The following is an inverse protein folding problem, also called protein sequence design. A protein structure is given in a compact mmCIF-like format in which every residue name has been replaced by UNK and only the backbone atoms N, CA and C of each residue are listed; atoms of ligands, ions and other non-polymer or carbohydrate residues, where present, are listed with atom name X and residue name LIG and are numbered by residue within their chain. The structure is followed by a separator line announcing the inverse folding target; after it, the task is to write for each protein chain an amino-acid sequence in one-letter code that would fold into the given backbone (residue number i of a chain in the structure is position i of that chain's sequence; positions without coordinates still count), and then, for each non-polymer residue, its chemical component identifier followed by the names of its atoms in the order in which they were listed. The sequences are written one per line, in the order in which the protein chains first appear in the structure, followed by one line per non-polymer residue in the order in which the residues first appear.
data_IF_083267470051
#
_entry.id   IF_083267470051
#
_cell.length_a   1.000
_cell.length_b   1.000
_cell.length_c   1.000
_cell.angle_alpha   90.00
_cell.angle_beta   90.00
_cell.angle_gamma   90.00
#
_symmetry.space_group_name_H-M   'P 1'
#
loop_
_entity.id
_entity.type
_entity.pdbx_description
1 polymer ?
#
# COMPACT_ATOMS: atom_id res chain seq x y z
N UNK A 1 10.58 21.55 -22.19
CA UNK A 1 10.15 20.28 -21.78
C UNK A 1 9.67 20.55 -20.95
N UNK A 2 8.31 19.91 -20.77
CA UNK A 2 7.71 18.84 -21.34
C UNK A 2 6.54 18.58 -20.07
N UNK A 3 5.30 19.18 -19.72
CA UNK A 3 4.52 19.18 -18.79
C UNK A 3 3.79 17.78 -18.67
N UNK A 4 4.05 16.79 -19.78
CA UNK A 4 3.17 15.24 -20.28
C UNK A 4 3.96 14.60 -19.24
N UNK A 5 5.28 14.80 -18.66
CA UNK A 5 6.16 13.87 -18.03
C UNK A 5 5.70 13.95 -16.44
N UNK A 6 4.87 14.27 -15.69
CA UNK A 6 5.13 14.71 -13.87
C UNK A 6 3.83 13.60 -13.81
N UNK A 7 2.42 14.28 -14.82
CA UNK A 7 1.25 13.90 -14.57
C UNK A 7 1.09 12.14 -14.98
N UNK A 8 1.73 11.78 -15.63
CA UNK A 8 2.17 10.57 -15.68
C UNK A 8 2.84 9.86 -14.36
N UNK A 9 3.97 10.39 -14.07
CA UNK A 9 4.38 9.88 -12.57
C UNK A 9 3.88 9.90 -11.62
N UNK A 10 3.42 10.94 -10.80
CA UNK A 10 2.06 10.97 -9.48
C UNK A 10 1.53 9.82 -10.25
N UNK A 11 0.69 9.19 -11.16
CA UNK A 11 -0.39 8.70 -11.63
C UNK A 11 0.23 7.14 -11.00
N UNK A 12 1.24 6.99 -11.38
CA UNK A 12 2.45 5.42 -11.43
C UNK A 12 2.40 5.18 -10.01
N UNK A 13 3.08 6.25 -9.41
CA UNK A 13 3.52 6.47 -7.89
C UNK A 13 2.51 5.75 -6.97
N UNK A 14 1.47 6.98 -7.02
CA UNK A 14 0.09 6.36 -6.59
C UNK A 14 -0.46 4.97 -6.30
N UNK A 15 -0.18 4.56 -8.18
CA UNK A 15 -0.94 2.89 -8.05
C UNK A 15 0.12 2.24 -7.51
N UNK A 16 1.45 2.27 -7.41
CA UNK A 16 2.50 1.66 -6.47
C UNK A 16 2.53 1.56 -5.37
N UNK A 17 2.29 2.96 -4.77
CA UNK A 17 1.97 3.04 -3.55
C UNK A 17 0.51 2.62 -2.81
N UNK A 18 -0.61 2.42 -3.46
CA UNK A 18 -2.01 2.10 -3.45
C UNK A 18 -2.05 0.23 -3.06
N UNK A 19 -0.66 -0.37 -4.18
CA UNK A 19 -0.70 -2.01 -4.03
C UNK A 19 0.22 -2.58 -3.19
N UNK A 20 1.54 -1.62 -2.37
CA UNK A 20 2.14 -1.87 -1.42
C UNK A 20 0.90 -1.68 -0.10
N UNK A 21 0.46 -0.86 -0.13
CA UNK A 21 -0.33 -0.38 1.17
C UNK A 21 -1.83 -0.91 0.89
N UNK A 22 -2.52 -1.49 0.23
CA UNK A 22 -3.86 -2.49 -0.04
C UNK A 22 -4.78 -1.28 0.19
N UNK A 23 -4.45 -0.26 0.21
CA UNK A 23 -5.64 1.15 0.54
C UNK A 23 -6.65 1.84 -0.48
N UNK A 24 -7.27 1.91 -0.10
CA UNK A 24 -8.30 2.51 -1.04
C UNK A 24 -7.62 3.74 -2.38
N UNK A 25 -8.27 3.76 -3.83
CA UNK A 25 -8.20 4.53 -4.29
C UNK A 25 -7.82 6.36 -4.06
N UNK A 26 -9.51 6.37 -3.38
CA UNK A 26 -9.91 7.83 -2.80
C UNK A 26 -9.07 8.14 -1.65
N UNK A 27 -8.64 7.02 -0.63
CA UNK A 27 -7.46 7.08 0.56
C UNK A 27 -6.18 7.71 -0.06
N UNK A 28 -5.67 6.85 -0.99
CA UNK A 28 -4.41 7.22 -1.67
C UNK A 28 -4.21 8.91 -2.12
N UNK A 29 -5.54 8.99 -3.24
CA UNK A 29 -5.35 10.29 -4.18
C UNK A 29 -5.61 11.59 -3.36
N UNK A 30 -6.41 11.50 -1.97
CA UNK A 30 -6.07 12.36 -0.95
C UNK A 30 -5.35 12.56 -0.29
N UNK A 31 -4.13 11.72 -0.17
CA UNK A 31 -3.36 10.92 0.96
C UNK A 31 -2.69 13.03 0.99
N UNK A 32 -2.58 13.42 2.29
CA UNK A 32 -1.64 14.51 2.37
C UNK A 32 -0.16 14.38 3.44
N UNK A 33 0.84 15.19 3.68
CA UNK A 33 1.86 15.31 3.98
C UNK A 33 1.79 14.98 5.34
N UNK A 34 0.76 15.41 6.26
CA UNK A 34 0.53 15.61 7.41
C UNK A 34 0.39 14.30 8.17
N UNK A 35 -0.36 13.94 7.06
CA UNK A 35 -0.94 12.14 7.70
C UNK A 35 0.32 11.18 7.60
N UNK A 36 1.78 11.44 7.05
CA UNK A 36 2.63 10.67 7.11
C UNK A 36 3.71 10.91 7.81
N UNK A 37 3.87 9.87 8.93
CA UNK A 37 5.10 9.99 9.83
C UNK A 37 6.33 8.83 9.40
N UNK A 38 7.65 9.60 9.10
CA UNK A 38 8.58 8.82 9.08
C UNK A 38 9.39 8.40 10.56
N UNK A 39 9.46 6.93 11.11
CA UNK A 39 10.09 7.13 12.08
C UNK A 39 11.19 7.76 13.04
N UNK A 40 10.60 7.89 14.16
CA UNK A 40 12.17 8.72 14.73
C UNK A 40 13.37 8.20 14.09
N UNK A 41 14.08 8.96 14.01
CA UNK A 41 15.83 8.38 13.94
C UNK A 41 16.30 8.59 15.48
N UNK A 42 16.81 7.76 15.49
CA UNK A 42 16.80 7.53 17.24
C UNK A 42 18.41 8.43 16.80
N UNK A 43 18.50 9.31 17.58
CA UNK A 43 19.86 10.52 17.35
C UNK A 43 20.34 10.12 17.86
N UNK A 44 21.01 8.61 18.27
CA UNK A 44 22.26 8.06 19.03
C UNK A 44 23.05 8.25 18.63
N UNK A 45 23.39 7.77 17.40
CA UNK A 45 24.61 7.93 17.26
C UNK A 45 24.85 8.63 15.64
N UNK A 46 26.35 9.38 15.71
CA UNK A 46 26.72 10.60 15.19
C UNK A 46 27.35 9.78 13.76
N UNK A 47 26.48 8.76 12.99
CA UNK A 47 26.84 8.24 11.61
C UNK A 47 25.81 8.98 10.76
N UNK A 48 25.89 10.04 10.20
CA UNK A 48 25.19 10.49 9.12
C UNK A 48 24.58 9.75 7.59
N UNK A 49 24.49 8.27 8.44
CA UNK A 49 23.41 7.47 7.25
C UNK A 49 22.64 6.38 8.34
N UNK A 50 21.64 7.11 8.44
CA UNK A 50 20.80 6.09 9.16
C UNK A 50 20.15 5.13 7.88
N UNK A 51 20.01 4.24 7.72
CA UNK A 51 19.79 2.89 6.79
C UNK A 51 18.85 3.20 6.86
N UNK A 52 17.82 3.39 5.17
CA UNK A 52 16.38 3.30 4.76
C UNK A 52 15.83 2.03 5.44
N UNK A 53 16.57 1.25 5.77
CA UNK A 53 15.69 0.16 6.90
C UNK A 53 15.08 0.81 8.08
N UNK A 54 15.75 1.30 8.62
CA UNK A 54 16.00 1.59 10.06
C UNK A 54 14.67 2.92 10.27
N UNK A 55 14.33 3.76 9.40
CA UNK A 55 13.35 4.55 9.39
C UNK A 55 12.37 4.30 8.75
N UNK A 56 12.11 2.76 7.89
CA UNK A 56 11.32 2.29 7.59
C UNK A 56 9.83 1.48 8.28
N UNK A 57 11.30 0.72 9.65
CA UNK A 57 10.66 0.12 10.48
C UNK A 57 9.16 0.71 11.58
N UNK A 58 9.64 1.95 11.57
CA UNK A 58 8.10 2.56 12.15
C UNK A 58 7.72 3.56 10.96
N UNK A 59 7.63 3.73 10.09
CA UNK A 59 6.70 5.00 9.69
C UNK A 59 5.59 4.44 9.43
N UNK A 60 4.42 5.23 9.34
CA UNK A 60 2.96 5.15 9.14
C UNK A 60 2.37 6.42 8.48
N UNK A 61 1.57 5.76 8.04
CA UNK A 61 0.48 6.79 7.25
C UNK A 61 -1.05 6.91 7.90
N UNK A 62 -1.13 7.65 8.49
CA UNK A 62 -2.62 7.70 9.42
C UNK A 62 -3.53 8.47 9.09
N UNK A 63 -4.26 7.35 8.36
CA UNK A 63 -5.75 8.34 7.61
C UNK A 63 -6.48 8.96 8.32
N UNK A 64 -6.77 10.44 8.26
CA UNK A 64 -7.88 11.03 9.52
C UNK A 64 -9.39 10.10 9.23
N UNK A 65 -10.10 10.47 10.37
CA UNK A 65 -11.59 9.94 10.28
C UNK A 65 -12.28 10.14 9.44
N UNK A 66 -11.85 11.46 8.63
CA UNK A 66 -12.82 12.85 7.79
C UNK A 66 -12.50 11.87 6.76
N UNK A 67 -11.42 11.24 6.71
CA UNK A 67 -11.33 10.69 5.13
C UNK A 67 -11.49 9.33 4.59
N UNK A 68 -12.09 8.39 5.95
CA UNK A 68 -12.26 7.38 5.80
C UNK A 68 -14.16 7.04 6.29
N UNK A 69 -14.54 6.14 4.92
CA UNK A 69 -15.59 5.74 4.93
C UNK A 69 -16.32 5.44 5.36
N UNK A 70 -15.88 4.46 6.81
CA UNK A 70 -16.04 4.18 8.06
C UNK A 70 -16.72 5.19 9.50
N UNK A 71 -15.61 6.23 9.13
CA UNK A 71 -15.86 7.38 10.10
C UNK A 71 -14.48 7.07 11.59
N UNK A 72 -13.69 6.56 10.81
CA UNK A 72 -12.93 6.19 11.78
C UNK A 72 -11.05 6.62 11.12
N UNK A 73 -10.25 6.44 12.43
CA UNK A 73 -8.87 6.67 11.96
C UNK A 73 -8.53 5.07 11.09
N UNK A 74 -7.52 5.50 10.35
CA UNK A 74 -6.58 4.07 9.87
C UNK A 74 -5.51 4.68 9.83
N UNK A 75 -4.60 3.73 10.52
CA UNK A 75 -3.30 3.62 10.43
C UNK A 75 -2.64 2.59 9.96
N UNK A 76 -1.96 2.53 8.61
CA UNK A 76 -1.04 1.87 7.94
C UNK A 76 0.21 1.61 7.88
N UNK A 77 0.94 0.55 8.29
CA UNK A 77 1.89 0.25 8.78
C UNK A 77 2.97 0.59 6.72
N UNK A 78 3.90 1.55 7.24
CA UNK A 78 4.38 1.37 5.70
C UNK A 78 6.02 0.87 5.39
N UNK A 79 5.98 0.09 4.54
CA UNK A 79 7.26 -0.78 4.01
C UNK A 79 8.81 -0.01 3.53
N UNK A 80 9.48 -0.31 3.56
CA UNK A 80 10.67 0.30 3.32
C UNK A 80 10.32 1.01 1.72
N UNK A 81 9.71 -0.18 0.81
CA UNK A 81 9.60 0.50 -0.53
C UNK A 81 8.39 1.54 -0.63
N UNK A 82 7.28 1.65 -0.14
CA UNK A 82 6.54 2.98 0.05
C UNK A 82 7.10 4.09 0.52
N UNK A 83 7.92 3.68 1.33
CA UNK A 83 8.93 4.78 2.19
C UNK A 83 9.69 5.09 0.91
N UNK A 84 10.09 4.52 0.31
CA UNK A 84 11.62 5.45 -0.93
C UNK A 84 10.24 5.64 -1.98
N UNK A 85 8.77 5.50 -2.82
CA UNK A 85 8.32 6.24 -3.31
C UNK A 85 7.94 7.45 -2.67
N UNK A 86 7.65 7.50 -1.29
CA UNK A 86 7.29 9.15 -0.76
C UNK A 86 8.28 10.08 -0.68
N UNK A 87 9.52 9.47 -0.31
CA UNK A 87 10.74 10.21 -0.52
C UNK A 87 11.20 10.42 -2.21
N UNK A 88 11.25 10.00 -2.76
CA UNK A 88 11.00 9.96 -4.58
C UNK A 88 10.27 11.29 -4.76
N UNK A 89 9.36 11.28 -4.14
CA UNK A 89 8.04 12.29 -4.60
C UNK A 89 8.58 13.93 -4.85
N UNK A 90 8.34 14.75 -5.01
CA UNK A 90 9.02 16.62 -5.26
C UNK A 90 7.59 16.63 -3.88
N UNK A 91 7.85 17.72 -3.67
CA UNK A 91 6.77 18.65 -2.73
C UNK A 91 6.64 20.25 -3.37
N UNK A 92 5.76 20.30 -3.40
CA UNK A 92 5.04 21.34 -3.89
C UNK A 92 4.56 22.41 -2.69
N UNK A 93 5.34 23.72 -2.93
CA UNK A 93 5.13 24.52 -1.88
C UNK A 93 3.37 25.16 -2.25
N UNK A 94 2.97 25.79 -0.76
CA UNK A 94 1.49 25.41 -1.10
C UNK A 94 0.64 24.04 -1.25
N UNK A 95 1.10 22.88 -1.19
CA UNK A 95 0.21 22.32 -1.90
C UNK A 95 0.32 20.91 -0.78
N UNK A 96 -0.61 20.59 -0.01
CA UNK A 96 -0.75 19.48 0.74
C UNK A 96 -0.56 18.11 0.86
N UNK A 97 -0.76 18.02 -0.65
CA UNK A 97 -0.81 15.98 -1.30
C UNK A 97 0.66 15.79 -1.44
N UNK A 98 0.17 14.62 -1.41
CA UNK A 98 1.78 13.74 -1.25
C UNK A 98 1.57 13.20 -3.21
N UNK A 99 0.34 12.87 -3.52
CA UNK A 99 -0.01 12.47 -5.17
C UNK A 99 -0.65 14.03 -5.80
N UNK A 100 -0.21 14.87 -6.40
CA UNK A 100 -0.87 15.52 -7.23
C UNK A 100 -1.11 15.80 -8.28
N UNK A 101 -1.72 16.26 -8.84
CA UNK A 101 -2.69 16.71 -10.23
C UNK A 101 -1.54 17.75 -10.77
N UNK A 102 -1.44 17.93 -12.38
CA UNK A 102 -0.40 19.19 -12.67
C UNK A 102 -0.60 20.72 -12.34
N UNK A 103 -1.85 20.79 -11.90
CA UNK A 103 -1.77 22.14 -11.21
C UNK A 103 -1.67 22.27 -9.27
N UNK A 104 -1.08 21.05 -8.28
CA UNK A 104 -1.49 20.67 -7.35
C UNK A 104 -2.15 20.11 -6.82
N UNK A 105 -3.16 20.48 -7.00
CA UNK A 105 -4.66 19.60 -6.21
C UNK A 105 -4.30 18.09 -6.46
N UNK A 106 -5.72 17.51 -5.85
CA UNK A 106 -5.64 16.02 -5.51
C UNK A 106 -5.80 15.62 -6.49
N UNK A 107 -4.78 14.35 -7.07
CA UNK A 107 -5.29 13.57 -8.03
C UNK A 107 -6.75 13.10 -8.37
N UNK A 108 -7.51 13.46 -9.95
CA UNK A 108 -8.78 13.03 -10.69
C UNK A 108 -9.17 11.55 -9.75
N UNK A 109 -10.13 11.01 -9.51
CA UNK A 109 -10.98 9.62 -9.13
C UNK A 109 -10.40 8.56 -10.58
N UNK A 110 -9.94 8.93 -11.78
CA UNK A 110 -9.94 8.38 -13.21
C UNK A 110 -8.45 7.99 -12.92
N UNK A 111 -7.33 8.78 -12.12
CA UNK A 111 -5.90 8.76 -12.80
C UNK A 111 -5.42 7.21 -12.01
N UNK A 112 -5.65 7.09 -11.16
CA UNK A 112 -5.36 5.40 -10.87
C UNK A 112 -5.56 4.58 -11.90
N UNK A 113 -6.75 4.28 -11.86
CA UNK A 113 -7.71 3.51 -13.30
C UNK A 113 -6.98 3.59 -15.04
N UNK A 114 -6.59 4.95 -15.17
CA UNK A 114 -6.73 5.99 -16.27
C UNK A 114 -4.55 5.20 -16.28
N UNK A 115 -3.96 4.25 -15.38
CA UNK A 115 -2.74 4.28 -15.40
C UNK A 115 -3.01 2.55 -15.87
N UNK A 116 -3.63 1.98 -14.88
CA UNK A 116 -3.57 0.52 -14.90
C UNK A 116 -4.33 0.06 -16.46
N UNK A 117 -5.23 0.71 -17.10
CA UNK A 117 -5.78 0.77 -18.58
C UNK A 117 -4.34 0.74 -19.70
N UNK A 118 -3.65 1.85 -19.49
CA UNK A 118 -2.43 2.32 -20.28
C UNK A 118 -1.48 1.13 -19.99
N UNK A 119 -1.47 0.38 -18.84
CA UNK A 119 -0.84 -0.71 -18.64
C UNK A 119 -1.44 -1.93 -19.29
N UNK A 120 -2.28 -1.97 -18.92
CA UNK A 120 -3.11 -3.28 -19.75
C UNK A 120 -3.47 -3.33 -21.75
N UNK A 121 -3.59 -1.84 -22.10
CA UNK A 121 -3.52 -1.70 -23.35
C UNK A 121 -2.09 -1.94 -23.73
N UNK A 122 -0.68 -1.45 -23.46
CA UNK A 122 0.21 -2.19 -23.17
C UNK A 122 0.81 -3.53 -23.51
N UNK A 123 0.73 -3.84 -22.43
CA UNK A 123 1.02 -5.04 -22.29
C UNK A 123 -0.27 -6.52 -23.21
N UNK A 124 -1.41 -6.14 -23.20
CA UNK A 124 -2.28 -6.75 -24.47
C UNK A 124 -1.69 -6.78 -25.85
N UNK A 125 -0.92 -5.17 -26.33
CA UNK A 125 -0.10 -5.31 -27.58
C UNK A 125 1.34 -5.75 -27.33
N UNK A 126 2.05 -6.46 -26.30
CA UNK A 126 2.97 -6.47 -26.41
C UNK A 126 3.32 -8.51 -25.96
N UNK A 127 1.73 -9.00 -25.40
CA UNK A 127 1.92 -10.95 -25.09
C UNK A 127 0.51 -10.78 -25.57
N UNK A 128 -0.24 -10.02 -26.03
CA UNK A 128 -1.63 -10.26 -27.05
C UNK A 128 -2.89 -10.49 -25.40
N UNK A 129 -2.63 -10.51 -24.51
CA UNK A 129 -3.24 -11.21 -23.61
C UNK A 129 -3.73 -10.05 -22.39
N UNK A 130 -2.66 -9.61 -21.76
CA UNK A 130 -3.12 -8.15 -20.94
C UNK A 130 -3.00 -8.74 -18.85
N UNK A 131 -3.31 -8.23 -18.77
CA UNK A 131 -3.61 -8.08 -16.88
C UNK A 131 -5.11 -8.21 -17.10
N UNK A 132 -5.30 -9.85 -17.33
CA UNK A 132 -7.09 -10.25 -16.72
C UNK A 132 -6.89 -11.08 -15.43
N UNK A 133 -8.20 -11.30 -15.28
CA UNK A 133 -8.84 -12.23 -14.32
C UNK A 133 -9.43 -13.64 -15.25
N UNK A 134 -8.23 -14.61 -14.72
CA UNK A 134 -8.75 -15.99 -15.42
C UNK A 134 -9.69 -16.24 -15.44
N UNK A 135 -10.81 -16.07 -14.45
CA UNK A 135 -11.92 -16.47 -14.07
C UNK A 135 -12.81 -15.85 -15.38
N UNK A 136 -13.14 -14.74 -15.48
CA UNK A 136 -14.04 -13.63 -15.82
C UNK A 136 -13.76 -12.97 -17.01
N UNK A 137 -12.36 -12.94 -17.71
CA UNK A 137 -11.46 -12.65 -18.46
C UNK A 137 -11.46 -10.75 -18.62
N UNK A 138 -11.68 -10.68 -17.34
CA UNK A 138 -11.69 -8.80 -17.12
C UNK A 138 -10.38 -7.86 -17.04
N UNK A 139 -10.34 -6.97 -17.39
CA UNK A 139 -9.12 -6.35 -17.44
C UNK A 139 -8.93 -6.34 -15.74
N UNK A 140 -7.34 -5.87 -14.87
CA UNK A 140 -7.00 -6.01 -13.65
C UNK A 140 -7.71 -4.03 -13.49
N UNK A 141 -8.55 -4.47 -12.16
CA UNK A 141 -8.86 -3.08 -11.86
C UNK A 141 -7.99 -2.18 -10.62
N UNK A 142 -7.98 -1.08 -10.08
CA UNK A 142 -7.47 -0.53 -8.73
C UNK A 142 -7.94 -1.42 -7.23
N UNK A 143 -9.54 -1.50 -7.64
CA UNK A 143 -9.89 -2.35 -6.66
C UNK A 143 -9.72 -3.90 -6.05
N UNK A 144 -9.43 -4.83 -7.25
CA UNK A 144 -8.73 -5.62 -7.38
C UNK A 144 -7.75 -6.30 -6.76
N UNK A 145 -6.96 -5.25 -7.08
CA UNK A 145 -5.32 -5.01 -6.27
C UNK A 145 -5.75 -5.76 -4.50
N UNK A 146 -6.94 -4.95 -4.21
CA UNK A 146 -7.51 -5.16 -2.40
C UNK A 146 -7.83 -6.57 -1.95
N UNK A 147 -8.68 -6.55 -3.57
CA UNK A 147 -8.82 -8.63 -3.22
C UNK A 147 -7.71 -9.81 -3.08
N UNK A 148 -6.73 -9.43 -4.25
CA UNK A 148 -5.63 -9.90 -4.22
C UNK A 148 -4.82 -9.99 -2.97
N UNK A 149 -4.93 -8.79 -2.24
CA UNK A 149 -4.11 -8.57 -0.59
C UNK A 149 -4.62 -9.58 -0.04
N UNK A 150 -6.01 -9.98 0.26
CA UNK A 150 -6.81 -10.51 1.29
C UNK A 150 -7.29 -11.91 0.61
N UNK A 151 -7.02 -12.11 -0.20
CA UNK A 151 -6.53 -13.81 -0.97
C UNK A 151 -5.25 -14.30 -0.83
N UNK A 152 -4.21 -13.00 -0.94
CA UNK A 152 -2.65 -13.65 -0.73
C UNK A 152 -2.69 -13.48 1.07
N UNK A 153 -3.19 -13.04 2.05
CA UNK A 153 -3.02 -13.19 3.35
C UNK A 153 -3.75 -14.27 3.76
N UNK A 154 -5.06 -14.66 3.28
CA UNK A 154 -5.79 -16.14 3.74
C UNK A 154 -4.58 -17.25 3.13
N UNK A 155 -4.26 -17.13 1.81
CA UNK A 155 -3.40 -18.34 1.47
C UNK A 155 -1.81 -18.47 2.32
N UNK A 156 -1.50 -17.68 2.75
CA UNK A 156 -0.39 -17.26 3.68
C UNK A 156 -0.87 -17.18 5.15
N UNK A 157 -1.97 -18.05 5.74
CA UNK A 157 -2.54 -18.08 7.05
C UNK A 157 -2.29 -17.00 7.81
N UNK A 158 -2.20 -15.91 7.60
CA UNK A 158 -2.51 -14.72 8.61
C UNK A 158 -3.59 -14.33 8.72
N UNK A 159 -4.13 -14.32 10.14
CA UNK A 159 -5.02 -14.16 10.40
C UNK A 159 -6.30 -13.21 9.98
N UNK A 160 -7.29 -13.52 9.64
CA UNK A 160 -8.20 -12.98 8.61
C UNK A 160 -8.50 -11.83 9.13
N UNK A 161 -8.58 -11.50 10.59
CA UNK A 161 -9.08 -10.12 11.47
C UNK A 161 -7.49 -8.83 11.39
N UNK A 162 -6.29 -9.75 10.98
CA UNK A 162 -5.51 -8.44 11.22
C UNK A 162 -5.54 -8.11 9.55
N UNK A 163 -5.81 -9.21 8.16
CA UNK A 163 -6.07 -9.06 6.78
C UNK A 163 -7.21 -7.71 7.23
N UNK A 164 -8.76 -8.08 7.62
CA UNK A 164 -9.75 -7.10 7.47
C UNK A 164 -9.33 -5.65 7.69
N UNK A 165 -8.31 -5.64 9.29
CA UNK A 165 -8.16 -4.35 9.65
C UNK A 165 -6.85 -4.01 8.91
N UNK A 166 -6.17 -4.08 8.16
CA UNK A 166 -5.30 -3.76 7.22
C UNK A 166 -6.52 -3.03 5.98
N UNK A 167 -7.35 -4.01 5.81
CA UNK A 167 -7.75 -3.27 4.30
C UNK A 167 -9.01 -1.87 5.33
N UNK A 168 -8.85 -1.49 6.59
CA UNK A 168 -9.83 -0.60 6.72
C UNK A 168 -11.31 -1.02 7.09
N UNK A 169 -11.35 -2.57 6.98
CA UNK A 169 -12.95 -3.20 6.78
C UNK A 169 -13.17 -2.84 8.21
N UNK A 170 -14.64 -3.85 8.52
CA UNK A 170 -15.37 -3.79 9.59
C UNK A 170 -15.43 -5.35 10.35
N UNK A 171 -15.10 -5.48 11.41
CA UNK A 171 -14.78 -7.18 12.10
C UNK A 171 -15.59 -6.94 13.04
N UNK A 172 -16.54 -8.08 12.89
CA UNK A 172 -17.54 -8.64 14.57
C UNK A 172 -19.11 -7.36 13.91
N UNK A 173 -18.97 -7.84 15.31
CA UNK A 173 -20.50 -7.31 15.95
C UNK A 173 -19.98 -5.77 16.76
N UNK A 174 -20.95 -5.15 16.85
CA UNK A 174 -20.33 -3.44 17.43
C UNK A 174 -20.28 -3.75 18.79
N UNK A 175 -20.88 -4.68 19.27
CA UNK A 175 -19.83 -5.15 21.06
C UNK A 175 -18.40 -5.95 20.37
N UNK A 176 -18.06 -6.46 19.31
CA UNK A 176 -17.02 -7.58 19.91
C UNK A 176 -15.83 -6.01 19.09
N UNK A 177 -16.58 -5.19 18.49
CA UNK A 177 -15.18 -3.98 18.03
C UNK A 177 -15.21 -2.91 19.12
N UNK A 178 -16.05 -2.99 20.30
CA UNK A 178 -15.61 -2.30 21.24
C UNK A 178 -14.76 -2.58 22.40
N UNK A 179 -14.58 -4.27 22.47
CA UNK A 179 -13.51 -5.05 22.86
C UNK A 179 -12.18 -5.22 22.10
N UNK A 180 -12.15 -4.62 20.62
CA UNK A 180 -11.23 -4.77 20.12
C UNK A 180 -10.00 -3.16 20.11
N UNK A 181 -9.17 -3.08 21.42
CA UNK A 181 -8.43 -1.81 21.51
C UNK A 181 -7.11 -2.17 20.87
N UNK A 182 -6.74 -2.95 20.28
CA UNK A 182 -5.34 -2.91 19.33
C UNK A 182 -5.57 -3.17 17.70
N UNK A 183 -5.14 -1.87 17.00
CA UNK A 183 -5.33 -2.03 15.51
C UNK A 183 -4.37 -3.03 14.63
N UNK A 184 -3.51 -3.79 16.04
CA UNK A 184 -2.47 -4.50 15.54
C UNK A 184 -1.40 -3.80 14.64
N UNK A 185 -0.77 -3.04 14.85
CA UNK A 185 -0.27 -1.95 13.61
C UNK A 185 1.20 -2.65 13.80
N UNK A 186 1.88 -3.14 14.59
CA UNK A 186 2.70 -3.89 14.24
C UNK A 186 3.00 -5.10 14.07
N UNK A 187 2.00 -5.92 14.42
CA UNK A 187 2.17 -7.39 13.82
C UNK A 187 1.45 -7.04 12.17
N UNK A 188 0.58 -6.08 11.65
CA UNK A 188 0.53 -5.86 10.31
C UNK A 188 1.55 -5.19 9.76
N UNK A 189 2.76 -5.00 10.40
CA UNK A 189 4.01 -4.54 10.02
C UNK A 189 4.57 -5.17 8.98
N UNK A 190 4.82 -6.80 9.74
CA UNK A 190 5.26 -8.16 9.41
C UNK A 190 4.87 -8.65 8.01
N UNK A 191 3.53 -8.59 8.48
CA UNK A 191 2.52 -8.81 7.15
C UNK A 191 2.45 -8.15 5.85
N UNK A 192 2.79 -6.72 5.60
CA UNK A 192 3.01 -5.62 4.84
C UNK A 192 4.52 -5.91 4.22
N UNK A 193 5.66 -6.34 5.33
CA UNK A 193 6.61 -6.81 4.58
C UNK A 193 6.86 -7.34 3.91
N UNK A 194 6.03 -8.92 4.43
CA UNK A 194 5.69 -10.29 3.18
C UNK A 194 5.31 -9.63 1.64
N UNK A 195 4.64 -9.08 2.52
CA UNK A 195 3.28 -8.17 0.99
C UNK A 195 4.30 -7.81 0.38
N UNK A 196 5.32 -7.09 0.68
CA UNK A 196 5.84 -6.26 -0.44
C UNK A 196 7.12 -7.37 -1.13
N UNK A 197 7.70 -7.94 0.17
CA UNK A 197 8.30 -9.19 -0.89
C UNK A 197 7.61 -10.10 -2.04
N UNK A 198 6.33 -10.09 -1.98
CA UNK A 198 5.64 -10.71 -2.62
C UNK A 198 5.62 -10.26 -3.94
N UNK A 199 5.31 -9.02 -4.15
CA UNK A 199 4.97 -8.38 -4.97
C UNK A 199 6.30 -8.26 -5.40
N UNK A 200 7.44 -7.91 -4.99
CA UNK A 200 8.83 -7.59 -5.77
C UNK A 200 8.91 -9.42 -6.52
N UNK A 201 8.13 -10.83 -6.36
CA UNK A 201 8.38 -11.82 -6.64
C UNK A 201 9.60 -12.41 -6.13
N UNK A 202 9.43 -12.53 -4.39
CA UNK A 202 10.88 -13.20 -3.81
C UNK A 202 10.24 -14.19 -3.36
N UNK A 203 10.78 -15.33 -3.40
CA UNK A 203 9.99 -16.74 -3.15
C UNK A 203 10.46 -16.55 -1.39
N UNK A 204 9.05 -16.32 -0.81
CA UNK A 204 9.07 -16.14 0.77
C UNK A 204 9.60 -18.25 0.72
N UNK A 205 10.68 -18.48 1.86
CA UNK A 205 11.16 -19.55 2.55
C UNK A 205 9.43 -20.27 2.99
N UNK A 206 9.24 -21.45 2.44
CA UNK A 206 8.00 -22.30 2.74
C UNK A 206 8.27 -22.26 4.64
N UNK A 207 7.37 -22.04 5.08
CA UNK A 207 8.10 -22.26 6.82
C UNK A 207 7.52 -24.01 6.92
N UNK A 208 7.91 -24.65 5.60
CA UNK A 208 7.97 -26.69 5.94
C UNK A 208 8.96 -26.92 7.06
N UNK A 209 8.78 -27.09 8.08
CA UNK A 209 9.72 -28.27 9.08
C UNK A 209 9.22 -29.20 8.37
N UNK A 210 10.18 -29.83 7.47
CA UNK A 210 10.28 -31.25 7.33
C UNK A 210 10.45 -31.77 8.63
N UNK A 211 8.94 -32.70 9.23
CA UNK A 211 9.31 -33.59 10.13
C UNK A 211 10.42 -34.94 9.71
N UNK A 212 11.78 -34.63 10.30
CA UNK A 212 12.47 -36.13 9.97
C UNK A 212 11.54 -37.25 10.32
N UNK A 213 11.60 -38.00 9.35
CA UNK A 213 11.38 -39.42 10.30
C UNK A 213 12.19 -39.86 11.30
N UNK A 214 11.32 -39.97 12.35
CA UNK A 214 11.75 -40.87 13.33
C UNK A 214 11.95 -42.12 13.29
N UNK A 215 13.07 -43.06 13.06
CA UNK A 215 13.16 -44.33 12.57
C UNK A 215 13.21 -44.50 13.92
#
# INVERSE_FOLDING_TARGET
MGGFGQAGWHGRAALEFLTLTAARSGEVRGATWDEITFGVQDKTDNTDLTPLATIATSATWTIPASRMKAGREHRVALTPEAVAILQSLPRIEGSPFVFFAPRGGELSDMTISAVMRRMQDAEEKASGAGFVDPRNKRPAVPHGLRSTFRQWAAERGYPRDMAEIALAHFIGSEVERAYQRSDMLERRRAMMADWAAFLRGEVMADNVVKLGNAV
#
